data_IF_550023997040
#
_entry.id   IF_550023997040
#
_cell.length_a   1.000
_cell.length_b   1.000
_cell.length_c   1.000
_cell.angle_alpha   90.00
_cell.angle_beta   90.00
_cell.angle_gamma   90.00
#
_symmetry.space_group_name_H-M   'P 1'
#
loop_
_entity.id
_entity.type
_entity.pdbx_description
1 polymer ?
#
# COMPACT_ATOMS: atom_id res chain seq x y z
N UNK A 1 -14.50 3.51 -13.83
CA UNK A 1 -15.60 3.02 -12.92
C UNK A 1 -14.70 2.87 -11.59
N UNK A 2 -15.65 2.86 -10.27
CA UNK A 2 -15.36 2.41 -8.90
C UNK A 2 -14.63 1.13 -8.90
N UNK A 3 -13.62 0.59 -8.49
CA UNK A 3 -13.16 -0.75 -8.34
C UNK A 3 -14.20 -1.39 -7.35
N UNK A 4 -15.22 -2.37 -8.02
CA UNK A 4 -15.98 -3.04 -6.84
C UNK A 4 -15.83 -3.74 -5.50
N UNK A 5 -14.18 -3.78 -5.22
CA UNK A 5 -13.59 -4.72 -3.73
C UNK A 5 -12.63 -3.44 -3.36
N UNK A 6 -13.06 -1.93 -3.29
CA UNK A 6 -12.50 -1.26 -2.60
C UNK A 6 -12.19 -1.40 -0.68
N UNK A 7 -13.35 -2.18 -0.76
CA UNK A 7 -12.80 -2.58 1.01
C UNK A 7 -12.14 -3.82 0.90
N UNK A 8 -11.95 -4.56 0.07
CA UNK A 8 -11.00 -6.30 0.29
C UNK A 8 -9.53 -5.57 0.07
N UNK A 9 -9.60 -4.26 -0.53
CA UNK A 9 -8.45 -3.67 -1.54
C UNK A 9 -7.25 -2.89 -0.16
N UNK A 10 -8.76 -2.06 0.61
CA UNK A 10 -7.67 -1.27 2.05
C UNK A 10 -7.68 -2.07 2.68
N UNK A 11 -8.55 -3.26 3.43
CA UNK A 11 -7.97 -4.10 4.13
C UNK A 11 -6.52 -4.63 3.84
N UNK A 12 -6.49 -5.09 2.17
CA UNK A 12 -4.83 -5.74 1.41
C UNK A 12 -4.25 -4.54 2.24
N UNK A 13 -4.07 -3.42 1.78
CA UNK A 13 -3.32 -2.50 1.82
C UNK A 13 -2.76 -2.17 3.33
N UNK A 14 -4.11 -2.13 4.32
CA UNK A 14 -4.01 -2.34 5.74
C UNK A 14 -2.82 -3.06 5.87
N UNK A 15 -2.79 -4.59 6.12
CA UNK A 15 -2.30 -6.00 6.32
C UNK A 15 -1.13 -5.69 6.01
N UNK A 16 -0.46 -5.22 4.57
CA UNK A 16 0.47 -4.60 3.84
C UNK A 16 1.23 -4.21 5.06
N UNK A 17 1.09 -2.74 5.54
CA UNK A 17 1.45 -1.67 6.54
C UNK A 17 1.77 -2.97 7.67
N UNK A 18 0.99 -3.08 8.08
CA UNK A 18 0.96 -3.96 9.38
C UNK A 18 2.20 -4.79 9.37
N UNK A 19 2.70 -5.82 8.23
CA UNK A 19 3.37 -6.41 7.87
C UNK A 19 4.63 -5.46 8.23
N UNK A 20 5.00 -4.54 6.77
CA UNK A 20 6.03 -3.63 7.27
C UNK A 20 6.54 -3.09 7.95
N UNK A 21 5.59 -2.53 8.74
CA UNK A 21 5.98 -2.57 9.86
C UNK A 21 6.36 -2.81 11.01
N UNK A 22 6.16 -3.83 11.49
CA UNK A 22 6.41 -5.13 11.85
C UNK A 22 7.83 -4.96 11.94
N UNK A 23 7.97 -5.51 10.41
CA UNK A 23 9.45 -5.80 10.10
C UNK A 23 10.33 -4.50 9.83
N UNK A 24 10.26 -3.68 10.14
CA UNK A 24 10.70 -1.80 10.23
C UNK A 24 11.58 -2.08 12.03
N UNK A 25 10.64 -2.47 12.93
CA UNK A 25 10.56 -2.55 13.95
C UNK A 25 11.70 -3.50 14.64
N UNK A 26 11.57 -4.71 14.17
CA UNK A 26 12.08 -6.18 14.06
C UNK A 26 13.50 -5.53 13.92
N UNK A 27 13.82 -5.29 12.39
CA UNK A 27 15.32 -5.10 12.13
C UNK A 27 16.20 -3.72 12.29
N UNK A 28 15.14 -2.56 12.91
CA UNK A 28 15.24 -1.60 13.13
C UNK A 28 15.85 -0.63 11.62
N UNK A 29 15.06 -0.61 11.24
CA UNK A 29 15.26 -0.64 9.56
C UNK A 29 14.32 1.06 9.32
N UNK A 30 14.99 1.80 9.53
CA UNK A 30 14.34 3.52 9.07
C UNK A 30 13.61 3.48 8.15
N UNK A 31 14.47 2.58 7.12
CA UNK A 31 13.59 3.22 5.54
C UNK A 31 12.70 2.23 5.26
N UNK A 32 12.30 0.94 6.35
CA UNK A 32 10.93 0.61 6.10
C UNK A 32 9.90 0.91 7.17
N UNK A 33 10.52 2.21 8.07
CA UNK A 33 10.35 2.42 8.95
C UNK A 33 8.82 3.65 7.94
N UNK A 34 9.86 4.88 7.09
CA UNK A 34 9.22 5.50 6.26
C UNK A 34 8.10 5.11 5.12
N UNK A 35 8.63 3.77 4.74
CA UNK A 35 7.18 3.01 4.24
C UNK A 35 6.35 2.65 4.50
N UNK A 36 6.62 1.92 5.85
CA UNK A 36 5.46 1.70 6.22
C UNK A 36 4.07 2.90 6.52
N UNK A 37 5.03 4.54 7.07
CA UNK A 37 3.77 4.94 7.10
C UNK A 37 3.15 5.87 5.30
N UNK A 38 3.80 5.86 4.27
CA UNK A 38 3.42 6.29 3.49
C UNK A 38 2.63 5.60 3.45
N UNK A 39 2.45 3.81 3.11
CA UNK A 39 1.56 3.30 3.15
C UNK A 39 0.26 3.34 4.24
N UNK A 40 0.29 3.44 5.24
CA UNK A 40 -0.40 3.86 6.61
C UNK A 40 -1.21 5.41 5.72
N UNK A 41 -0.27 6.50 5.20
CA UNK A 41 -1.42 7.56 4.61
C UNK A 41 -1.85 7.63 3.62
N UNK A 42 -1.31 6.60 2.82
CA UNK A 42 -2.05 6.16 1.65
C UNK A 42 -3.50 4.78 1.96
N UNK A 43 -3.03 4.33 3.13
CA UNK A 43 -4.54 3.64 3.31
C UNK A 43 -5.36 4.84 4.28
N UNK A 44 -5.00 5.19 4.70
CA UNK A 44 -6.11 6.18 5.47
C UNK A 44 -6.89 7.67 4.24
N UNK A 45 -6.10 7.72 2.97
CA UNK A 45 -6.50 8.34 2.05
C UNK A 45 -8.00 7.66 0.79
N UNK A 46 -7.22 6.24 0.89
CA UNK A 46 -8.79 5.59 0.39
C UNK A 46 -9.59 5.13 0.42
N UNK A 47 -9.29 5.08 2.11
CA UNK A 47 -10.87 4.94 3.05
C UNK A 47 -11.72 6.34 3.06
N UNK A 48 -10.61 7.66 3.52
CA UNK A 48 -11.57 8.63 2.95
C UNK A 48 -11.94 9.15 2.27
N UNK A 49 -11.56 8.37 0.53
CA UNK A 49 -11.93 8.88 -0.75
C UNK A 49 -13.07 8.22 -1.23
N UNK A 50 -12.90 6.68 -0.08
CA UNK A 50 -14.54 6.23 -0.48
C UNK A 50 -15.56 5.81 0.66
N UNK A 51 -15.23 6.74 1.64
CA UNK A 51 -16.65 6.87 2.43
C UNK A 51 -16.37 5.45 3.33
N UNK A 52 -14.97 4.29 3.57
CA UNK A 52 -14.88 3.46 4.27
C UNK A 52 -14.68 3.39 5.77
N UNK A 53 -14.98 2.42 6.73
CA UNK A 53 -14.81 2.61 8.05
C UNK A 53 -12.93 2.19 8.10
N UNK A 54 -12.45 2.97 8.80
CA UNK A 54 -10.86 2.54 9.29
C UNK A 54 -10.88 1.51 10.46
N UNK A 55 -10.13 0.59 9.97
CA UNK A 55 -10.22 -0.51 10.87
C UNK A 55 -9.32 -0.53 12.33
N UNK A 56 -9.86 -1.22 13.22
CA UNK A 56 -9.15 -1.06 14.65
C UNK A 56 -8.09 -2.16 14.60
N UNK A 57 -6.63 -1.02 14.74
CA UNK A 57 -5.45 -2.29 15.08
C UNK A 57 -5.63 -3.53 15.90
N UNK A 58 -6.25 -2.92 16.74
CA UNK A 58 -6.30 -4.27 18.18
C UNK A 58 -7.24 -5.13 17.91
N UNK A 59 -8.21 -5.37 16.79
CA UNK A 59 -8.98 -6.34 16.58
C UNK A 59 -8.54 -7.78 15.23
N UNK A 60 -7.34 -7.49 15.19
CA UNK A 60 -6.62 -8.50 14.16
C UNK A 60 -6.11 -9.16 14.80
N UNK A 61 -6.47 -10.79 15.46
CA UNK A 61 -6.03 -11.37 15.83
C UNK A 61 -5.60 -12.61 15.01
N UNK A 62 -5.69 -12.76 14.73
CA UNK A 62 -5.23 -13.69 13.04
C UNK A 62 -3.45 -13.84 12.76
N UNK A 63 -3.02 -14.71 13.60
CA UNK A 63 -1.78 -15.24 13.33
C UNK A 63 -0.83 -15.22 12.31
N UNK A 64 -0.76 -15.45 11.22
CA UNK A 64 -0.70 -15.43 9.61
C UNK A 64 -0.81 -14.66 8.74
N UNK A 65 0.19 -13.88 8.70
CA UNK A 65 0.36 -12.72 7.61
C UNK A 65 0.69 -12.82 6.32
N UNK A 66 -0.14 -13.80 5.90
CA UNK A 66 -0.02 -13.96 4.58
C UNK A 66 -1.09 -12.88 4.18
N UNK A 67 -0.68 -12.28 3.55
CA UNK A 67 -1.51 -10.83 2.94
C UNK A 67 -1.87 -11.19 1.20
N UNK A 68 -3.19 -11.57 1.24
CA UNK A 68 -3.92 -11.88 -0.23
C UNK A 68 -3.53 -10.78 -0.78
N UNK A 69 -2.72 -10.98 -2.10
CA UNK A 69 -2.03 -9.61 -3.16
C UNK A 69 -3.35 -9.80 -4.18
N UNK A 70 -4.26 -10.63 -3.96
CA UNK A 70 -4.92 -10.76 -5.68
C UNK A 70 -6.04 -9.75 -5.41
N UNK A 71 -6.41 -8.52 -4.49
CA UNK A 71 -7.38 -7.97 -4.46
C UNK A 71 -6.04 -6.54 -4.69
N UNK A 72 -4.79 -6.72 -4.33
CA UNK A 72 -3.67 -5.43 -4.80
C UNK A 72 -3.99 -5.15 -6.63
N UNK A 73 -3.33 -6.99 -6.67
CA UNK A 73 -3.32 -6.86 -8.44
C UNK A 73 -4.66 -6.37 -9.27
N UNK A 74 -6.02 -6.94 -8.41
CA UNK A 74 -6.91 -7.05 -9.20
C UNK A 74 -7.41 -5.14 -9.36
N UNK A 75 -6.91 -4.45 -8.25
CA UNK A 75 -6.84 -2.52 -8.16
C UNK A 75 -6.07 -2.23 -8.97
N UNK A 76 -5.08 -2.35 -9.14
CA UNK A 76 -3.65 -2.01 -10.12
C UNK A 76 -4.43 -2.26 -11.26
N UNK A 77 -5.14 -3.43 -11.82
CA UNK A 77 -5.47 -3.84 -13.33
C UNK A 77 -6.56 -3.10 -13.83
N UNK A 78 -7.36 -3.04 -12.66
CA UNK A 78 -8.46 -1.93 -12.96
C UNK A 78 -8.81 -0.47 -13.40
N UNK A 79 -7.17 -0.17 -12.86
CA UNK A 79 -7.29 1.38 -12.51
C UNK A 79 -6.34 1.79 -13.51
N UNK A 80 -5.57 0.47 -14.82
CA UNK A 80 -4.25 0.44 -15.46
C UNK A 80 -2.65 1.36 -15.02
N UNK A 81 -2.71 1.02 -13.48
CA UNK A 81 -1.58 1.48 -12.90
C UNK A 81 -0.92 0.95 -13.44
N UNK A 82 0.13 1.80 -14.02
CA UNK A 82 1.79 1.16 -14.74
C UNK A 82 2.77 1.02 -13.47
N UNK A 83 3.44 0.38 -12.89
CA UNK A 83 3.85 0.39 -11.80
C UNK A 83 5.51 0.89 -11.90
N UNK A 84 6.57 1.71 -11.35
CA UNK A 84 7.39 2.44 -11.38
C UNK A 84 8.72 1.05 -11.46
N UNK A 85 9.58 1.14 -12.20
CA UNK A 85 10.56 1.06 -12.28
C UNK A 85 11.89 1.46 -11.42
N UNK A 86 12.09 1.08 -10.35
CA UNK A 86 13.40 2.25 -9.22
C UNK A 86 14.32 2.04 -10.01
N UNK A 87 14.79 0.49 -11.22
CA UNK A 87 16.26 0.91 -11.17
C UNK A 87 16.11 2.17 -12.57
N UNK A 88 15.20 2.38 -13.21
CA UNK A 88 15.30 3.30 -14.04
C UNK A 88 14.69 4.50 -13.76
N UNK A 89 14.13 5.24 -12.93
CA UNK A 89 13.39 6.28 -12.85
C UNK A 89 14.48 7.79 -11.94
N UNK A 90 14.16 8.53 -11.88
CA UNK A 90 14.31 9.97 -11.74
C UNK A 90 13.54 10.83 -10.69
N UNK A 91 13.95 11.65 -9.92
CA UNK A 91 13.34 12.41 -8.84
C UNK A 91 11.97 13.18 -9.84
N UNK A 92 12.75 13.49 -11.20
CA UNK A 92 11.41 14.09 -12.03
C UNK A 92 10.56 13.46 -12.56
N UNK A 93 10.42 12.38 -12.34
CA UNK A 93 9.36 11.32 -12.94
C UNK A 93 8.00 11.10 -11.94
N UNK A 94 8.27 11.90 -10.70
CA UNK A 94 7.07 11.71 -9.69
C UNK A 94 6.89 13.14 -9.18
N UNK A 95 5.52 13.34 -9.30
CA UNK A 95 5.16 14.49 -9.07
C UNK A 95 4.53 14.52 -7.41
N UNK A 96 5.27 14.92 -6.53
CA UNK A 96 4.43 14.65 -5.16
C UNK A 96 3.21 15.77 -4.93
N UNK A 97 2.88 16.41 -5.65
CA UNK A 97 1.98 17.33 -5.49
C UNK A 97 0.26 16.83 -5.98
N UNK A 98 0.77 15.17 -6.81
CA UNK A 98 -0.16 15.07 -8.17
C UNK A 98 -0.37 13.34 -7.03
N UNK A 99 -1.67 13.07 -6.51
CA UNK A 99 -2.25 11.90 -5.72
C UNK A 99 -2.32 10.88 -6.66
N UNK A 100 -1.88 10.72 -7.95
CA UNK A 100 -1.46 9.42 -8.84
C UNK A 100 -0.28 8.86 -8.50
N UNK A 101 0.40 10.24 -8.88
CA UNK A 101 1.79 9.63 -8.69
C UNK A 101 2.44 9.08 -7.26
N UNK A 102 1.77 9.89 -6.28
CA UNK A 102 1.79 9.09 -4.88
C UNK A 102 1.32 7.72 -4.91
N UNK A 103 0.25 7.72 -5.38
CA UNK A 103 -0.31 6.37 -5.36
C UNK A 103 0.58 5.57 -5.89
N UNK A 104 0.64 5.89 -7.48
CA UNK A 104 1.78 4.89 -8.26
C UNK A 104 3.18 4.64 -7.73
N UNK A 105 3.55 5.71 -6.78
CA UNK A 105 4.91 5.25 -6.15
C UNK A 105 4.87 4.64 -4.75
N UNK A 106 3.85 4.09 -4.16
CA UNK A 106 3.09 3.27 -3.17
C UNK A 106 2.91 2.15 -3.69
N UNK A 107 2.47 1.81 -4.47
CA UNK A 107 2.07 0.71 -4.86
C UNK A 107 3.22 0.04 -5.61
N UNK A 108 4.12 0.73 -6.12
CA UNK A 108 5.07 0.49 -6.54
C UNK A 108 6.23 -0.66 -5.75
N UNK A 109 6.43 0.70 -4.06
CA UNK A 109 6.91 0.10 -3.27
C UNK A 109 6.08 -1.58 -2.64
N UNK A 110 5.10 -1.67 -2.28
CA UNK A 110 4.28 -2.52 -1.85
C UNK A 110 4.93 -3.81 -2.65
N UNK A 111 4.52 -3.69 -4.24
CA UNK A 111 4.67 -4.59 -5.22
C UNK A 111 6.10 -5.31 -4.96
N UNK A 112 7.35 -4.11 -4.74
CA UNK A 112 8.61 -4.75 -4.59
C UNK A 112 8.79 -5.14 -3.52
N UNK A 113 8.47 -5.20 -2.52
CA UNK A 113 8.84 -5.53 -0.95
C UNK A 113 7.57 -7.09 -0.44
N UNK A 114 7.17 -7.08 -1.15
CA UNK A 114 5.90 -8.08 -0.96
C UNK A 114 6.69 -9.60 -1.44
N UNK A 115 6.96 -8.88 -3.29
CA UNK A 115 7.38 -10.09 -4.19
C UNK A 115 9.06 -10.51 -3.58
N UNK A 116 8.95 -10.83 -2.33
CA UNK A 116 10.82 -11.10 -1.95
C UNK A 116 10.50 -11.77 -0.96
#
# INVERSE_FOLDING_TARGET
MAYDKMDEYAKTIYNIFIRINKKAKEKQNNKFGYISMMIYNYYVSIINDNGLEIEDPERSEDKDYTVDMSHFFGYISANNIELLNFSKISMDDINVKDKKDIERFVLSHIYYITQK
#
